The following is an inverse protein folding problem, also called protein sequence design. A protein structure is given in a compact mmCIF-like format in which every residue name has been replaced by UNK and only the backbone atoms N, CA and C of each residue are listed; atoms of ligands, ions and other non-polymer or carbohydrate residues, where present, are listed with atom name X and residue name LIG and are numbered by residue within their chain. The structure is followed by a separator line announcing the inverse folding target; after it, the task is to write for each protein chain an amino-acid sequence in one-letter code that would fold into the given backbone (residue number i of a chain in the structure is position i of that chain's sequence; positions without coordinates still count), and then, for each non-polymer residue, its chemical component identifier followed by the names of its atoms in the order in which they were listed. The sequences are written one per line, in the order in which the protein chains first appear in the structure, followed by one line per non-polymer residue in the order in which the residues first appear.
data_IF_313696008334
#
_entry.id   IF_313696008334
#
_cell.length_a   1.000
_cell.length_b   1.000
_cell.length_c   1.000
_cell.angle_alpha   90.00
_cell.angle_beta   90.00
_cell.angle_gamma   90.00
#
_symmetry.space_group_name_H-M   'P 1'
#
loop_
_entity.id
_entity.type
_entity.pdbx_description
1 polymer ?
#
# COMPACT_ATOMS: atom_id res chain seq x y z
N UNK A 1 -9.59 11.87 3.85
CA UNK A 1 -8.33 11.42 2.97
C UNK A 1 -8.86 10.21 2.87
N UNK A 2 -8.22 9.56 1.91
CA UNK A 2 -8.35 7.83 1.09
C UNK A 2 -8.39 6.81 2.03
N UNK A 3 -7.46 7.24 3.39
CA UNK A 3 -7.30 6.36 4.36
C UNK A 3 -8.47 6.36 5.67
N UNK A 4 -9.43 7.27 5.66
CA UNK A 4 -10.78 7.34 6.73
C UNK A 4 -11.64 6.33 5.52
N UNK A 5 -12.23 6.96 4.49
CA UNK A 5 -12.95 6.22 3.32
C UNK A 5 -12.67 4.60 3.13
N UNK A 6 -11.60 4.01 2.99
CA UNK A 6 -10.60 2.79 3.06
C UNK A 6 -10.80 2.09 4.06
N UNK A 7 -10.71 2.95 5.11
CA UNK A 7 -11.01 2.13 6.62
C UNK A 7 -11.99 2.18 6.92
N UNK A 8 -13.32 2.41 6.79
CA UNK A 8 -14.68 2.40 7.31
C UNK A 8 -15.30 1.42 6.10
N UNK A 9 -14.81 1.14 5.00
CA UNK A 9 -14.83 0.30 3.93
C UNK A 9 -14.36 -0.88 4.31
N UNK A 10 -13.07 -0.72 4.64
CA UNK A 10 -12.63 -2.18 5.41
C UNK A 10 -13.47 -2.93 6.53
N UNK A 11 -14.15 -2.21 7.58
CA UNK A 11 -14.84 -2.93 8.33
C UNK A 11 -16.34 -3.53 7.70
N UNK A 12 -16.71 -3.38 6.47
CA UNK A 12 -17.68 -4.26 5.62
C UNK A 12 -17.29 -5.13 5.35
N UNK A 13 -16.45 -4.47 4.48
CA UNK A 13 -15.86 -5.63 3.16
C UNK A 13 -14.46 -6.52 3.73
N UNK A 14 -13.82 -6.66 4.83
CA UNK A 14 -13.02 -7.06 5.17
C UNK A 14 -11.56 -6.51 5.20
N UNK A 15 -10.04 -6.28 5.86
CA UNK A 15 -8.91 -5.75 5.31
C UNK A 15 -8.35 -6.06 4.23
N UNK A 16 -8.52 -7.45 4.52
CA UNK A 16 -7.99 -7.64 3.16
C UNK A 16 -7.74 -7.11 1.94
N UNK A 17 -9.60 -7.24 1.40
CA UNK A 17 -9.98 -6.87 -0.07
C UNK A 17 -9.75 -5.64 -0.10
N UNK A 18 -10.12 -4.56 1.25
CA UNK A 18 -9.72 -3.44 1.08
C UNK A 18 -8.57 -2.51 0.57
N UNK A 19 -7.24 -3.61 1.38
CA UNK A 19 -5.85 -3.12 1.20
C UNK A 19 -5.84 -3.54 -0.62
N UNK A 20 -6.64 -4.51 -1.24
CA UNK A 20 -5.95 -4.96 -2.62
C UNK A 20 -7.68 -4.07 -3.53
N UNK A 21 -8.43 -3.56 -3.09
CA UNK A 21 -9.39 -2.77 -3.98
C UNK A 21 -7.95 -1.38 -3.64
N UNK A 22 -7.37 -0.63 -3.28
CA UNK A 22 -7.08 0.20 -2.97
C UNK A 22 -6.01 0.32 -3.97
N UNK A 23 -5.32 -0.67 -3.52
CA UNK A 23 -3.79 -1.28 -4.60
C UNK A 23 -4.29 -1.22 -5.85
N UNK A 24 -5.24 -2.05 -5.80
CA UNK A 24 -6.08 -1.81 -7.83
C UNK A 24 -6.16 -0.69 -8.09
N UNK A 25 -6.86 0.49 -7.79
CA UNK A 25 -7.39 1.35 -7.75
C UNK A 25 -6.12 2.45 -8.61
N UNK A 26 -5.27 2.27 -7.87
CA UNK A 26 -3.60 2.97 -8.44
C UNK A 26 -3.57 2.90 -9.63
N UNK A 27 -3.55 1.59 -10.52
CA UNK A 27 -3.28 0.96 -12.01
C UNK A 27 -3.90 2.01 -12.83
N UNK A 28 -4.73 1.76 -13.03
CA UNK A 28 -5.92 2.75 -13.95
C UNK A 28 -5.53 4.51 -13.67
N UNK A 29 -5.13 5.08 -12.52
CA UNK A 29 -4.96 6.47 -12.29
C UNK A 29 -3.05 6.68 -12.80
N UNK A 30 -2.51 5.72 -12.86
CA UNK A 30 -0.88 6.02 -13.38
C UNK A 30 -0.82 6.18 -14.59
N UNK A 31 -1.65 6.32 -15.66
CA UNK A 31 -1.51 7.29 -16.61
C UNK A 31 -1.57 8.54 -16.77
N UNK A 32 -2.65 8.60 -15.85
CA UNK A 32 -3.07 10.19 -15.65
C UNK A 32 -1.62 10.73 -14.88
N UNK A 33 -0.94 10.43 -13.92
CA UNK A 33 0.07 11.10 -12.67
C UNK A 33 1.07 10.54 -13.63
N UNK A 34 1.57 9.95 -14.19
CA UNK A 34 2.96 9.68 -15.22
C UNK A 34 2.80 10.57 -16.28
N UNK A 35 2.05 10.81 -16.89
CA UNK A 35 2.24 11.42 -18.74
C UNK A 35 1.06 12.38 -18.61
N UNK A 36 0.20 13.20 -17.77
CA UNK A 36 -0.40 14.41 -18.05
C UNK A 36 0.53 15.45 -18.90
N UNK A 37 0.28 16.13 -19.56
CA UNK A 37 1.10 17.60 -20.05
C UNK A 37 0.56 18.65 -18.91
N UNK A 38 -0.69 18.70 -18.82
CA UNK A 38 -1.37 19.86 -18.13
C UNK A 38 -1.30 20.13 -16.51
N UNK A 39 -1.12 21.48 -15.57
CA UNK A 39 -1.19 20.98 -14.56
C UNK A 39 -2.46 20.78 -13.35
N UNK A 40 -3.41 20.71 -13.88
CA UNK A 40 -4.71 20.36 -13.23
C UNK A 40 -4.75 19.14 -13.67
N UNK A 41 -4.22 18.35 -14.96
CA UNK A 41 -4.51 16.78 -14.75
C UNK A 41 -3.19 16.03 -13.91
N UNK A 42 -2.26 16.78 -13.93
CA UNK A 42 -1.05 16.49 -12.83
C UNK A 42 -1.26 16.32 -11.63
N UNK A 43 -1.90 17.77 -11.00
CA UNK A 43 -2.79 17.61 -9.78
C UNK A 43 -3.38 16.34 -9.31
N UNK A 44 -4.63 16.52 -10.57
CA UNK A 44 -5.55 15.11 -10.47
C UNK A 44 -5.46 13.77 -10.04
N UNK A 45 -4.10 13.61 -11.18
CA UNK A 45 -3.63 12.33 -10.61
C UNK A 45 -2.85 12.14 -9.95
N UNK A 46 -1.99 13.19 -9.21
CA UNK A 46 -1.19 13.01 -7.51
C UNK A 46 -2.36 12.99 -7.00
N UNK A 47 -3.59 13.59 -7.13
CA UNK A 47 -4.48 13.66 -5.81
C UNK A 47 -4.93 12.25 -5.86
N UNK A 48 -5.32 11.32 -6.73
CA UNK A 48 -6.51 9.90 -7.01
C UNK A 48 -5.08 9.23 -6.55
N UNK A 49 -3.94 8.98 -7.05
CA UNK A 49 -3.00 8.28 -6.48
C UNK A 49 -2.55 8.28 -4.82
N UNK A 50 -2.75 9.00 -4.25
CA UNK A 50 -2.28 9.67 -2.91
C UNK A 50 -3.50 9.55 -2.37
N UNK A 51 -5.13 9.28 -2.27
CA UNK A 51 -6.19 8.46 -2.30
C UNK A 51 -6.47 7.10 -2.07
N UNK A 52 -5.71 7.10 -3.29
CA UNK A 52 -5.22 5.14 -3.17
C UNK A 52 -4.85 4.49 -2.53
N UNK A 53 -3.09 5.16 -2.49
CA UNK A 53 -2.01 5.22 -1.60
C UNK A 53 -2.43 5.06 0.23
N UNK A 54 -3.40 6.07 0.26
CA UNK A 54 -3.39 6.50 1.55
C UNK A 54 -4.68 5.67 2.34
N UNK A 55 -5.29 4.89 1.25
CA UNK A 55 -6.31 3.45 1.57
C UNK A 55 -5.82 2.66 1.99
N UNK A 56 -4.85 2.05 1.66
CA UNK A 56 -3.60 1.14 2.12
C UNK A 56 -3.17 1.17 3.20
N UNK A 57 -2.27 2.03 3.03
CA UNK A 57 -1.65 2.67 4.20
C UNK A 57 -2.20 3.20 5.59
N UNK A 58 -3.80 3.34 5.42
CA UNK A 58 -4.43 3.01 6.86
C UNK A 58 -4.78 1.86 6.92
N UNK A 59 -4.99 0.90 6.13
CA UNK A 59 -5.83 -0.80 7.12
C UNK A 59 -4.10 -1.49 7.20
N UNK A 60 -3.28 -1.45 6.17
CA UNK A 60 -2.11 -2.08 6.81
C UNK A 60 -1.89 -2.61 7.88
N UNK A 61 -1.58 -1.49 8.96
CA UNK A 61 -0.89 -1.60 10.06
C UNK A 61 -1.44 -2.17 10.79
N UNK A 62 -3.46 -1.66 10.69
CA UNK A 62 -4.62 -2.78 11.43
C UNK A 62 -4.72 -3.92 10.86
N UNK A 63 -4.24 -4.82 9.92
CA UNK A 63 -4.32 -6.07 9.54
C UNK A 63 -3.14 -6.73 9.90
N UNK A 64 -1.99 -5.58 9.95
CA UNK A 64 -0.84 -6.06 10.72
C UNK A 64 -0.84 -7.10 12.30
N UNK A 65 -1.69 -5.85 13.00
CA UNK A 65 -1.86 -6.12 14.26
C UNK A 65 -2.89 -7.42 14.40
N UNK A 66 -3.87 -7.44 13.50
CA UNK A 66 -4.42 -8.55 13.98
C UNK A 66 -3.99 -9.60 13.36
N UNK A 67 -2.74 -10.04 12.69
CA UNK A 67 -2.45 -10.80 12.43
C UNK A 67 -1.19 -11.34 13.87
N UNK A 68 -0.96 -10.35 14.64
CA UNK A 68 0.04 -10.33 15.37
C UNK A 68 -0.27 -10.85 16.32
N UNK A 69 0.61 -12.13 17.39
CA UNK A 69 0.49 -12.56 18.25
C UNK A 69 0.17 -11.94 19.12
N UNK A 70 -0.42 -12.62 20.33
CA UNK A 70 -0.92 -11.56 21.62
C UNK A 70 0.23 -10.53 22.29
N UNK A 71 1.22 -11.82 22.36
CA UNK A 71 2.54 -11.58 23.55
C UNK A 71 3.31 -10.64 22.43
N UNK A 72 3.62 -10.45 21.08
CA UNK A 72 4.50 -9.36 20.48
C UNK A 72 3.54 -8.63 19.36
N UNK A 73 2.38 -8.31 19.50
CA UNK A 73 1.64 -7.40 18.76
C UNK A 73 2.33 -6.09 18.97
N UNK A 74 2.80 -5.45 19.77
CA UNK A 74 3.95 -4.01 19.65
C UNK A 74 5.25 -4.13 18.97
N UNK A 75 5.96 -5.28 18.96
CA UNK A 75 6.87 -5.33 18.09
C UNK A 75 7.21 -6.02 16.82
N UNK A 76 5.94 -6.67 16.23
CA UNK A 76 5.77 -7.44 15.25
C UNK A 76 5.71 -6.33 14.27
N UNK A 77 4.46 -6.04 14.06
CA UNK A 77 4.33 -4.13 13.02
C UNK A 77 5.54 -4.06 12.99
N UNK A 78 6.38 -3.18 13.94
CA UNK A 78 7.04 -2.47 13.99
C UNK A 78 8.73 -3.04 13.01
N UNK A 79 8.94 -3.47 13.28
CA UNK A 79 10.07 -4.87 12.76
C UNK A 79 9.54 -5.19 11.27
N UNK A 80 7.92 -5.45 11.26
CA UNK A 80 8.03 -5.55 9.28
C UNK A 80 7.96 -5.05 8.52
N UNK A 81 7.60 -3.41 9.27
CA UNK A 81 7.44 -2.23 8.76
C UNK A 81 9.21 -1.59 8.21
N UNK A 82 10.10 -2.15 9.29
CA UNK A 82 11.58 -1.09 8.87
C UNK A 82 12.12 -2.77 8.13
N UNK A 83 11.78 -3.88 8.07
CA UNK A 83 12.34 -4.46 6.85
C UNK A 83 11.75 -4.20 5.61
N UNK A 84 10.68 -3.61 5.56
CA UNK A 84 9.96 -3.11 4.25
C UNK A 84 10.93 -1.76 3.67
N UNK A 85 10.95 -1.04 4.47
CA UNK A 85 11.66 0.27 4.43
C UNK A 85 13.31 -0.11 4.11
N UNK A 86 14.04 -1.20 4.60
CA UNK A 86 15.42 -1.48 4.23
C UNK A 86 15.07 -1.87 2.57
N UNK A 87 13.74 -2.60 2.59
CA UNK A 87 14.18 -3.74 1.04
C UNK A 87 13.68 -2.20 0.10
N UNK A 88 12.56 -1.37 0.52
CA UNK A 88 12.52 -0.13 0.23
C UNK A 88 13.95 0.94 -0.02
N UNK A 89 14.82 0.74 0.42
CA UNK A 89 15.57 1.98 0.80
C UNK A 89 16.65 1.75 -0.51
N UNK A 90 16.67 1.03 -1.76
CA UNK A 90 17.38 1.14 -2.97
C UNK A 90 16.07 1.16 -4.01
N UNK A 91 14.89 1.61 -3.85
CA UNK A 91 13.80 2.22 -4.84
C UNK A 91 14.10 3.25 -6.05
N UNK A 92 14.84 4.03 -5.59
CA UNK A 92 15.57 5.23 -5.84
C UNK A 92 16.64 5.11 -6.93
N UNK A 93 17.58 4.27 -6.66
CA UNK A 93 18.30 3.55 -7.21
C UNK A 93 18.03 3.00 -8.66
N UNK A 94 16.84 1.96 -8.29
CA UNK A 94 16.38 1.22 -9.62
C UNK A 94 15.27 2.18 -10.46
N UNK A 95 14.47 2.96 -10.04
CA UNK A 95 13.80 3.74 -10.42
C UNK A 95 14.82 5.08 -11.67
N UNK A 96 15.63 5.49 -11.17
CA UNK A 96 16.88 6.31 -11.71
C UNK A 96 17.83 5.63 -12.51
N UNK A 97 18.11 4.28 -12.46
CA UNK A 97 18.61 3.02 -13.30
C UNK A 97 17.73 2.74 -14.73
N UNK A 98 16.48 2.66 -14.32
CA UNK A 98 15.40 2.28 -15.89
C UNK A 98 15.20 3.85 -15.88
N UNK A 99 14.89 5.22 -15.29
CA UNK A 99 14.65 6.00 -16.28
C UNK A 99 15.94 6.38 -17.24
N UNK A 100 17.41 6.21 -16.65
CA UNK A 100 18.86 6.59 -17.37
C UNK A 100 18.82 5.57 -18.65
N UNK A 101 18.50 4.24 -18.26
CA UNK A 101 18.05 2.86 -19.66
C UNK A 101 17.25 3.68 -20.71
N UNK A 102 16.26 4.53 -20.75
CA UNK A 102 15.46 4.82 -21.17
C UNK A 102 15.37 6.42 -21.80
N UNK A 103 16.48 7.07 -21.96
CA UNK A 103 16.28 8.63 -22.54
C UNK A 103 15.88 9.60 -21.30
N UNK A 104 16.02 9.23 -19.90
CA UNK A 104 15.98 10.21 -18.96
C UNK A 104 14.15 9.66 -18.71
N UNK A 105 13.89 8.83 -19.39
CA UNK A 105 12.21 8.95 -19.20
C UNK A 105 11.71 8.43 -17.45
N UNK A 106 11.52 9.51 -17.29
CA UNK A 106 11.18 8.98 -15.36
C UNK A 106 9.78 8.77 -15.21
N UNK A 107 8.55 9.73 -16.11
CA UNK A 107 7.60 9.41 -16.05
C UNK A 107 7.39 6.98 -16.37
N UNK A 108 7.89 6.74 -17.02
CA UNK A 108 7.84 5.25 -17.02
C UNK A 108 8.19 4.72 -16.19
N UNK A 109 9.77 5.15 -15.82
CA UNK A 109 10.09 4.26 -14.16
C UNK A 109 9.46 4.41 -13.19
N UNK A 110 8.78 5.51 -12.92
CA UNK A 110 7.88 5.92 -11.74
C UNK A 110 6.62 4.88 -12.19
N UNK A 111 6.14 4.64 -13.65
CA UNK A 111 4.62 4.42 -13.83
C UNK A 111 5.12 2.72 -13.49
N UNK A 112 6.43 2.11 -14.40
CA UNK A 112 6.64 0.53 -14.03
C UNK A 112 6.41 0.03 -12.47
N UNK A 113 7.62 1.08 -11.92
CA UNK A 113 7.55 0.86 -10.38
C UNK A 113 6.19 0.95 -9.17
N UNK A 114 5.58 1.59 -9.08
CA UNK A 114 4.50 2.54 -9.36
C UNK A 114 3.29 0.99 -9.07
N UNK A 115 3.31 0.59 -10.27
CA UNK A 115 2.33 -0.59 -11.28
C UNK A 115 3.06 -1.42 -10.37
N UNK A 116 3.99 -1.84 -10.66
CA UNK A 116 5.04 -3.38 -9.71
C UNK A 116 4.44 -3.25 -8.35
N UNK A 117 4.81 -2.23 -7.52
CA UNK A 117 4.40 -1.78 -5.94
C UNK A 117 2.99 -2.43 -5.99
N UNK A 118 1.73 -2.04 -6.75
CA UNK A 118 0.50 -2.28 -6.56
C UNK A 118 -0.07 -3.52 -6.71
N UNK A 119 0.82 -4.23 -7.64
CA UNK A 119 0.55 -5.31 -7.90
C UNK A 119 1.20 -6.53 -6.99
N UNK A 120 2.01 -6.28 -6.39
CA UNK A 120 2.69 -6.96 -5.90
C UNK A 120 2.06 -7.30 -4.29
N UNK A 121 1.63 -5.48 -3.94
CA UNK A 121 0.80 -5.29 -2.82
C UNK A 121 -0.50 -6.50 -2.92
N UNK A 122 -1.28 -6.29 -4.09
CA UNK A 122 -2.23 -6.61 -4.21
C UNK A 122 -2.41 -8.48 -4.57
N UNK A 123 -1.13 -8.82 -4.84
CA UNK A 123 -1.11 -10.39 -5.34
C UNK A 123 -0.74 -11.06 -3.56
N UNK A 124 0.46 -10.28 -3.04
CA UNK A 124 1.09 -10.91 -1.74
C UNK A 124 -0.21 -10.66 -0.63
N UNK A 125 -1.00 -9.78 -0.58
CA UNK A 125 -2.10 -9.55 0.58
C UNK A 125 -3.30 -10.45 -0.19
N UNK A 126 -3.77 -11.06 -1.31
CA UNK A 126 -4.52 -12.25 -2.01
C UNK A 126 -4.26 -13.15 -0.95
N UNK A 127 -2.95 -13.78 -1.27
CA UNK A 127 -2.50 -15.14 -0.53
C UNK A 127 -2.19 -14.82 1.14
N UNK A 128 -2.16 -13.46 2.03
CA UNK A 128 -1.88 -13.63 3.06
C UNK A 128 -3.80 -14.29 3.43
N UNK A 129 -2.95 -14.59 5.02
CA UNK A 129 -4.42 -14.69 5.78
C UNK A 129 -4.74 -13.78 6.05
N UNK A 130 -6.48 -13.89 6.47
CA UNK A 130 -7.50 -12.80 6.93
C UNK A 130 -7.90 -13.53 8.20
N UNK A 131 -7.56 -12.80 9.26
CA UNK A 131 -8.30 -13.07 10.71
C UNK A 131 -9.12 -11.97 10.85
N UNK A 132 -10.65 -11.94 10.79
CA UNK A 132 -11.10 -10.94 10.77
C UNK A 132 -11.57 -10.91 12.59
N UNK A 133 -11.71 -9.73 13.43
CA UNK A 133 -12.50 -9.58 14.51
C UNK A 133 -12.02 -10.53 16.11
N UNK A 134 -10.37 -10.39 15.52
CA UNK A 134 -9.72 -10.51 17.26
C UNK A 134 -10.45 -9.62 18.43
N UNK A 135 -10.71 -10.05 19.15
CA UNK A 135 -11.33 -9.64 20.54
C UNK A 135 -9.36 -10.03 20.89
N UNK A 136 -9.16 -8.41 21.08
CA UNK A 136 -8.05 -8.28 21.75
C UNK A 136 -8.06 -8.41 23.32
N UNK A 137 -9.41 -8.17 23.80
CA UNK A 137 -9.63 -8.70 25.10
C UNK A 137 -9.55 -9.82 25.89
N UNK A 138 -10.12 -10.54 25.12
CA UNK A 138 -10.45 -11.98 25.50
C UNK A 138 -8.79 -12.89 25.26
N UNK A 139 -8.07 -12.55 23.87
CA UNK A 139 -7.12 -13.48 24.22
C UNK A 139 -5.84 -13.00 25.15
N UNK A 140 -6.05 -11.48 25.72
CA UNK A 140 -5.26 -11.03 26.63
C UNK A 140 -5.53 -11.55 28.20
N UNK A 141 -7.22 -12.16 28.27
CA UNK A 141 -7.66 -12.95 29.80
C UNK A 141 -6.89 -14.21 29.53
N UNK A 142 -6.70 -15.24 28.02
CA UNK A 142 -5.89 -16.60 27.59
C UNK A 142 -4.70 -16.25 28.01
N UNK A 143 -3.40 -15.38 27.60
CA UNK A 143 -2.27 -15.40 27.32
C UNK A 143 -1.10 -15.37 29.35
#
# INVERSE_FOLDING_TARGET
TGGISFGILSERIGRRRAIILAAILVLPVIPLWAWSATPLLLGLGAFLIQVAVQGAWGIVPVHLNELSPGRARGTFPGFAYQLGNLAASWNVVFQTSIAESRHNDYGLALALFAGGAALTVAIWTWFGPERRDVDFVEEARQA
#
